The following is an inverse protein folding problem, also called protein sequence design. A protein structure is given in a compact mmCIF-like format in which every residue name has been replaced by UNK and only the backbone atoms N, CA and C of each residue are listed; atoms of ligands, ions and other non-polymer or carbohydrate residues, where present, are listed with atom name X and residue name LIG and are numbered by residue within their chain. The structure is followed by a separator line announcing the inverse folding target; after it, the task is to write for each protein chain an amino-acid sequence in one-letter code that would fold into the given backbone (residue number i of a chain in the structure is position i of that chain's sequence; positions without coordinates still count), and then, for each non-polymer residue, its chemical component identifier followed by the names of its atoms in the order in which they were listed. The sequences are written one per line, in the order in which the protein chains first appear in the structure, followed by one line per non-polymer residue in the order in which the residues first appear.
data_IF_290518486243
#
_entry.id   IF_290518486243
#
_cell.length_a   1.000
_cell.length_b   1.000
_cell.length_c   1.000
_cell.angle_alpha   90.00
_cell.angle_beta   90.00
_cell.angle_gamma   90.00
#
_symmetry.space_group_name_H-M   'P 1'
#
loop_
_entity.id
_entity.type
_entity.pdbx_description
1 polymer ?
#
# COMPACT_ATOMS: atom_id res chain seq x y z
N UNK A 1 4.95 -23.36 39.67
CA UNK A 1 3.18 -23.08 39.09
C UNK A 1 3.16 -21.72 38.84
N UNK A 2 4.41 -21.05 38.11
CA UNK A 2 4.54 -19.78 37.26
C UNK A 2 4.67 -19.13 36.36
N UNK A 3 4.88 -20.45 35.01
CA UNK A 3 5.13 -20.22 33.84
C UNK A 3 3.98 -20.30 32.92
N UNK A 4 2.42 -20.94 33.51
CA UNK A 4 1.62 -20.98 32.53
C UNK A 4 1.29 -19.48 32.09
N UNK A 5 1.40 -18.42 33.30
CA UNK A 5 1.16 -16.79 32.78
C UNK A 5 1.34 -16.44 32.12
N UNK A 6 2.97 -16.62 31.89
CA UNK A 6 3.57 -16.48 31.02
C UNK A 6 3.86 -16.54 29.46
N UNK A 7 4.03 -17.80 28.97
CA UNK A 7 3.38 -18.36 27.90
C UNK A 7 1.91 -17.78 27.56
N UNK A 8 0.73 -17.69 28.27
CA UNK A 8 -0.14 -16.82 27.69
C UNK A 8 -0.04 -15.95 27.12
N UNK A 9 0.66 -14.85 28.09
CA UNK A 9 0.94 -13.17 27.71
C UNK A 9 1.79 -13.32 26.53
N UNK A 10 2.58 -14.25 26.55
CA UNK A 10 3.50 -14.05 25.38
C UNK A 10 2.56 -14.59 23.85
N UNK A 11 1.99 -15.59 24.51
CA UNK A 11 0.93 -15.92 22.98
C UNK A 11 -0.08 -15.00 22.44
N UNK A 12 -0.62 -13.99 23.20
CA UNK A 12 -1.95 -13.00 23.40
C UNK A 12 -1.01 -11.79 22.74
N UNK A 13 0.29 -11.62 23.60
CA UNK A 13 1.24 -10.86 22.46
C UNK A 13 1.35 -10.64 21.20
N UNK A 14 1.76 -12.00 20.88
CA UNK A 14 1.94 -12.55 19.43
C UNK A 14 0.61 -12.12 18.07
N UNK A 15 -0.17 -13.05 19.09
CA UNK A 15 -1.31 -12.75 18.22
C UNK A 15 -1.50 -11.38 17.74
N UNK A 16 -1.59 -10.65 18.65
CA UNK A 16 -1.91 -9.11 18.73
C UNK A 16 -0.72 -8.58 17.61
N UNK A 17 0.50 -8.83 17.70
CA UNK A 17 1.52 -8.22 16.44
C UNK A 17 0.86 -8.69 15.34
N UNK A 18 0.80 -9.95 15.22
CA UNK A 18 0.24 -10.95 14.00
C UNK A 18 -0.93 -9.56 13.45
N UNK A 19 -2.36 -9.85 14.38
CA UNK A 19 -3.25 -9.00 13.87
C UNK A 19 -3.17 -7.52 13.32
N UNK A 20 -2.22 -7.19 14.26
CA UNK A 20 -1.84 -5.18 13.79
C UNK A 20 -1.15 -5.50 12.29
N UNK A 21 0.30 -6.03 12.37
CA UNK A 21 0.97 -5.97 11.16
C UNK A 21 -0.43 -6.51 9.67
N UNK A 22 -1.13 -7.43 9.60
CA UNK A 22 -1.86 -7.99 8.50
C UNK A 22 -2.97 -6.61 8.43
N UNK A 23 -2.92 -5.75 9.87
CA UNK A 23 -4.60 -4.87 9.12
C UNK A 23 -3.23 -3.63 9.01
N UNK A 24 -2.10 -3.44 9.86
CA UNK A 24 -1.60 -2.59 8.53
C UNK A 24 -1.38 -2.65 6.86
N UNK A 25 -0.76 -4.03 6.99
CA UNK A 25 -0.37 -4.36 5.25
C UNK A 25 -1.75 -4.49 4.07
N UNK A 26 -3.10 -4.36 5.38
CA UNK A 26 -4.60 -4.69 4.33
C UNK A 26 -4.58 -3.26 4.01
N UNK A 27 -4.27 -2.05 5.18
CA UNK A 27 -4.61 -0.55 4.91
C UNK A 27 -4.03 0.40 3.89
N UNK A 28 -2.62 -0.07 3.71
CA UNK A 28 -1.69 0.17 2.96
C UNK A 28 -2.36 -0.39 1.38
N UNK A 29 -2.90 -1.47 0.99
CA UNK A 29 -3.10 -1.79 0.46
C UNK A 29 -4.46 -1.34 -0.09
N UNK A 30 -5.59 -0.97 0.78
CA UNK A 30 -6.46 -0.20 0.47
C UNK A 30 -5.96 1.25 -0.08
N UNK A 31 -5.65 2.18 0.34
CA UNK A 31 -4.82 3.16 0.60
C UNK A 31 -4.38 3.22 -1.04
N UNK A 32 -4.09 2.15 -1.13
CA UNK A 32 -3.52 2.24 -2.93
C UNK A 32 -4.41 2.21 -3.75
N UNK A 33 -5.48 1.17 -3.34
CA UNK A 33 -6.40 1.51 -4.06
C UNK A 33 -7.22 2.88 -4.64
N UNK A 34 -7.49 3.08 -3.17
CA UNK A 34 -8.11 4.85 -3.02
C UNK A 34 -7.31 5.60 -4.04
N UNK A 35 -6.15 5.91 -3.61
CA UNK A 35 -5.42 6.83 -4.38
C UNK A 35 -5.21 6.24 -6.03
N UNK A 36 -5.58 5.16 -6.50
CA UNK A 36 -5.46 4.70 -7.68
C UNK A 36 -6.92 5.20 -8.25
N UNK A 37 -7.99 4.60 -7.49
CA UNK A 37 -9.18 5.18 -8.02
C UNK A 37 -9.71 6.82 -8.10
N UNK A 38 -8.80 7.53 -7.33
CA UNK A 38 -8.74 9.11 -6.95
C UNK A 38 -8.15 10.08 -8.52
N UNK A 39 -6.96 9.14 -8.51
CA UNK A 39 -6.72 9.46 -9.85
C UNK A 39 -7.15 9.07 -11.16
N UNK A 40 -7.89 7.81 -11.18
CA UNK A 40 -8.91 8.13 -12.39
C UNK A 40 -10.56 8.38 -12.35
N UNK A 41 -10.75 8.61 -11.26
CA UNK A 41 -11.85 10.28 -11.17
C UNK A 41 -10.87 11.27 -11.57
N UNK A 42 -9.82 11.96 -11.76
CA UNK A 42 -9.32 13.21 -11.59
C UNK A 42 -8.99 13.02 -13.55
N UNK A 43 -8.33 11.86 -13.87
CA UNK A 43 -7.29 12.02 -15.31
C UNK A 43 -7.96 10.39 -15.84
N UNK A 44 -9.20 10.43 -16.29
CA UNK A 44 -9.91 9.21 -16.89
C UNK A 44 -9.28 9.08 -18.35
N UNK A 45 -8.33 9.72 -18.72
CA UNK A 45 -7.68 9.67 -19.97
C UNK A 45 -6.48 8.63 -19.88
N UNK A 46 -5.92 8.52 -18.11
CA UNK A 46 -5.12 6.90 -18.32
C UNK A 46 -5.27 5.70 -18.37
N UNK A 47 -6.80 5.99 -18.20
CA UNK A 47 -7.33 4.02 -18.76
C UNK A 47 -6.86 3.43 -17.41
N UNK A 48 -6.42 3.81 -16.29
CA UNK A 48 -5.90 3.30 -14.93
C UNK A 48 -6.72 1.51 -15.60
N UNK A 49 -6.59 0.60 -15.40
CA UNK A 49 -6.77 -0.78 -14.77
C UNK A 49 -6.93 -0.81 -13.28
N UNK A 50 -8.25 -0.94 -12.78
CA UNK A 50 -7.78 -1.13 -11.55
C UNK A 50 -7.48 -2.54 -10.95
N UNK A 51 -7.08 -3.46 -11.56
CA UNK A 51 -6.56 -4.79 -11.47
C UNK A 51 -5.24 -4.84 -11.35
N UNK A 52 -4.24 -4.29 -11.92
CA UNK A 52 -3.03 -3.82 -11.97
C UNK A 52 -2.24 -2.97 -11.50
N UNK A 53 -1.84 -3.03 -10.50
CA UNK A 53 -0.85 -1.68 -9.48
C UNK A 53 0.22 -1.10 -10.84
N UNK A 54 -0.18 -0.03 -11.69
CA UNK A 54 0.62 -0.03 -12.57
C UNK A 54 2.17 0.76 -11.89
N UNK A 55 3.17 0.84 -12.38
CA UNK A 55 4.30 1.71 -12.10
C UNK A 55 3.84 3.44 -12.20
N UNK A 56 4.23 3.86 -10.79
CA UNK A 56 3.86 5.44 -10.50
C UNK A 56 4.44 5.95 -11.39
N UNK A 57 5.80 6.05 -12.11
CA UNK A 57 6.76 6.17 -12.84
C UNK A 57 6.20 6.25 -14.32
N UNK A 58 5.38 5.57 -14.86
CA UNK A 58 4.93 5.38 -15.91
C UNK A 58 3.25 6.37 -15.87
N UNK A 59 2.60 6.09 -14.87
CA UNK A 59 1.87 6.94 -14.56
C UNK A 59 2.18 8.48 -14.77
N UNK A 60 3.05 9.23 -14.45
CA UNK A 60 3.93 10.40 -14.31
C UNK A 60 3.90 10.56 -15.69
N UNK A 61 4.39 9.52 -16.71
CA UNK A 61 4.98 9.81 -17.44
C UNK A 61 3.58 10.33 -18.68
N UNK A 62 2.67 9.73 -18.68
CA UNK A 62 1.74 9.45 -18.86
C UNK A 62 0.94 10.65 -18.72
N UNK A 63 1.05 11.31 -17.48
CA UNK A 63 0.20 12.35 -17.15
C UNK A 63 1.07 13.93 -17.43
N UNK A 64 1.95 13.71 -17.72
CA UNK A 64 3.40 14.49 -18.14
C UNK A 64 2.71 15.01 -19.65
N UNK A 65 2.38 14.03 -20.67
CA UNK A 65 1.92 14.00 -21.75
C UNK A 65 1.09 14.23 -22.14
N UNK A 66 -0.31 13.82 -21.29
CA UNK A 66 -1.49 14.79 -21.05
C UNK A 66 -1.51 16.25 -20.35
N UNK A 67 -0.53 16.56 -20.26
CA UNK A 67 -0.59 18.00 -19.13
C UNK A 67 -1.02 18.86 -20.08
N UNK A 68 -1.55 18.78 -21.27
CA UNK A 68 -1.68 20.00 -22.17
C UNK A 68 -3.06 20.01 -22.07
N UNK A 69 -4.19 19.77 -21.27
CA UNK A 69 -5.72 20.08 -21.14
C UNK A 69 -6.17 19.84 -19.85
N UNK A 70 -5.43 19.80 -18.60
CA UNK A 70 -6.23 19.32 -17.32
C UNK A 70 -6.08 20.16 -16.56
N UNK A 71 -7.31 21.13 -16.07
CA UNK A 71 -7.17 22.52 -14.64
C UNK A 71 -6.64 21.31 -13.25
N UNK A 72 -6.64 20.71 -12.81
CA UNK A 72 -6.18 19.62 -11.68
C UNK A 72 -4.92 18.93 -11.87
N UNK A 73 -4.04 19.27 -12.35
CA UNK A 73 -2.54 18.83 -12.55
C UNK A 73 -1.76 18.57 -11.61
N UNK A 74 -1.84 19.69 -10.51
CA UNK A 74 -0.83 19.65 -9.20
C UNK A 74 -1.78 18.97 -8.12
N UNK A 75 -3.52 18.73 -8.32
CA UNK A 75 -4.27 17.27 -7.31
C UNK A 75 -3.09 16.09 -7.49
N UNK A 76 -3.41 15.42 -9.37
CA UNK A 76 -2.96 14.59 -9.47
C UNK A 76 -1.67 13.89 -9.22
N UNK A 77 -0.95 14.97 -9.49
CA UNK A 77 0.56 15.36 -9.36
C UNK A 77 0.99 14.56 -7.53
N UNK A 78 -0.11 15.17 -6.46
CA UNK A 78 0.38 15.13 -5.25
C UNK A 78 -0.21 13.59 -5.00
N UNK A 79 -1.34 13.02 -5.28
CA UNK A 79 -1.63 11.82 -5.15
C UNK A 79 -0.94 11.07 -5.91
N UNK A 80 -0.46 10.96 -6.84
CA UNK A 80 1.02 10.35 -7.43
C UNK A 80 1.90 10.28 -6.63
N UNK A 81 2.69 11.08 -6.30
CA UNK A 81 3.90 10.83 -4.97
C UNK A 81 3.27 10.35 -3.88
N UNK A 82 2.09 10.55 -3.35
CA UNK A 82 1.44 9.64 -2.09
C UNK A 82 1.78 8.20 -2.79
N UNK A 83 0.82 7.98 -4.14
CA UNK A 83 1.20 6.13 -4.30
C UNK A 83 2.62 6.18 -4.55
N UNK A 84 3.67 6.36 -4.89
CA UNK A 84 4.84 5.87 -4.31
C UNK A 84 5.65 6.26 -3.23
N UNK A 85 5.15 6.58 -2.70
CA UNK A 85 5.29 6.53 -1.29
C UNK A 85 4.78 5.84 -0.46
N UNK A 86 3.40 4.66 -0.79
CA UNK A 86 2.89 4.09 -0.24
C UNK A 86 3.40 2.86 -0.44
N UNK A 87 3.74 2.60 -1.87
CA UNK A 87 4.23 1.25 -2.22
C UNK A 87 5.91 1.54 -2.07
N UNK A 88 6.68 2.26 -1.69
CA UNK A 88 8.13 2.04 -0.95
C UNK A 88 7.72 1.56 0.54
N UNK A 89 6.89 2.37 0.93
CA UNK A 89 6.61 1.78 2.68
C UNK A 89 6.16 0.76 2.99
N UNK A 90 5.20 0.23 1.44
CA UNK A 90 4.58 -1.43 1.87
C UNK A 90 5.64 -2.30 1.40
N UNK A 91 6.44 -2.53 0.36
CA UNK A 91 6.94 -3.24 -0.05
C UNK A 91 8.37 -2.77 0.90
N UNK A 92 9.11 -1.95 1.39
CA UNK A 92 9.74 -2.27 2.58
C UNK A 92 9.13 -2.76 3.77
N UNK A 93 7.99 -2.78 4.37
CA UNK A 93 7.48 -3.32 5.39
C UNK A 93 7.39 -5.18 4.96
N UNK A 94 6.80 -5.39 3.48
CA UNK A 94 7.37 -6.88 3.50
C UNK A 94 8.13 -7.68 3.60
N UNK A 95 9.66 -6.46 3.82
CA UNK A 95 11.02 -7.47 3.00
C UNK A 95 11.66 -6.85 5.07
N UNK A 96 11.04 -6.67 5.47
CA UNK A 96 11.22 -6.08 7.08
C UNK A 96 11.48 -7.02 8.04
N UNK A 97 12.14 -8.14 8.76
CA UNK A 97 11.46 -8.68 9.69
C UNK A 97 11.00 -7.59 11.08
N UNK A 98 10.74 -8.38 12.20
CA UNK A 98 9.66 -9.72 11.72
C UNK A 98 8.38 -9.34 11.14
N UNK A 99 8.38 -8.15 10.14
CA UNK A 99 6.96 -8.33 9.38
C UNK A 99 6.96 -9.08 8.20
N UNK A 100 8.17 -9.27 7.95
CA UNK A 100 7.93 -10.64 6.39
C UNK A 100 7.60 -12.06 6.86
N UNK A 101 7.75 -12.53 7.95
CA UNK A 101 6.61 -13.93 7.99
C UNK A 101 5.43 -13.49 8.58
N UNK A 102 4.87 -12.13 8.96
CA UNK A 102 3.63 -12.12 8.98
C UNK A 102 2.96 -11.42 7.48
N UNK A 103 3.93 -11.10 6.56
CA UNK A 103 3.05 -10.75 5.39
C UNK A 103 3.15 -12.14 4.22
N UNK A 104 4.15 -13.04 4.75
CA UNK A 104 4.31 -14.21 3.93
C UNK A 104 3.03 -14.91 4.48
N UNK A 105 2.72 -15.52 5.68
CA UNK A 105 1.48 -16.26 6.10
C UNK A 105 0.21 -15.31 5.72
N UNK A 106 -0.11 -14.19 5.77
CA UNK A 106 -0.46 -13.03 5.16
C UNK A 106 -1.16 -13.01 3.91
N UNK A 107 -0.26 -13.93 3.08
CA UNK A 107 -0.42 -14.27 1.47
C UNK A 107 -0.05 -12.62 0.75
N UNK A 108 0.39 -11.84 1.45
CA UNK A 108 0.93 -10.11 0.73
C UNK A 108 2.10 -10.42 0.28
N UNK A 109 2.16 -9.69 -0.90
CA UNK A 109 3.23 -9.67 -2.15
C UNK A 109 3.74 -8.12 -1.92
N UNK A 110 4.64 -7.97 -2.61
CA UNK A 110 5.18 -6.99 -3.21
C UNK A 110 4.43 -6.54 -4.46
N UNK A 111 4.49 -5.23 -4.51
CA UNK A 111 3.46 -4.38 -5.80
C UNK A 111 4.92 -3.54 -6.26
#
# INVERSE_FOLDING_TARGET
MGYIPLFLTIAGASLLFFMTVKNTLQRKLNLQQELLNSLGKLAPELQISTETFPNPDELLEHLKESKKKQPKIEEALNILRELKVNRMQYNRLIKKAPYNWVATLGGFREI
#
